data_IF_569009109528
#
_entry.id   IF_569009109528
#
_cell.length_a   1.000
_cell.length_b   1.000
_cell.length_c   1.000
_cell.angle_alpha   90.00
_cell.angle_beta   90.00
_cell.angle_gamma   90.00
#
_symmetry.space_group_name_H-M   'P 1'
#
loop_
_entity.id
_entity.type
_entity.pdbx_description
1 polymer ?
#
# COMPACT_ATOMS: atom_id res chain seq x y z
N UNK A 1 -10.28 19.98 8.93
CA UNK A 1 -9.10 19.90 8.70
C UNK A 1 -9.07 18.51 7.79
N UNK A 2 -7.70 18.28 6.86
CA UNK A 2 -7.61 17.02 6.18
C UNK A 2 -6.20 16.80 6.51
N UNK A 3 -5.70 15.37 6.42
CA UNK A 3 -3.88 15.09 6.14
C UNK A 3 -4.12 14.21 5.26
N UNK A 4 -2.42 14.88 4.68
CA UNK A 4 -1.93 14.17 3.27
C UNK A 4 -0.67 13.73 3.77
N UNK A 5 -0.33 12.74 2.99
CA UNK A 5 1.35 12.09 2.67
C UNK A 5 2.03 12.60 1.78
N UNK A 6 3.37 13.50 1.75
CA UNK A 6 3.73 13.52 0.55
C UNK A 6 5.14 13.01 0.53
N UNK A 7 4.89 12.25 -0.60
CA UNK A 7 6.16 10.94 -0.83
C UNK A 7 6.95 11.81 -2.00
N UNK A 8 8.10 12.36 -1.75
CA UNK A 8 9.09 13.30 -2.93
C UNK A 8 10.09 11.59 -3.37
N UNK A 9 9.40 10.90 -4.19
CA UNK A 9 10.35 9.77 -5.14
C UNK A 9 12.13 10.04 -5.28
N UNK A 10 12.06 11.40 -5.47
CA UNK A 10 13.65 12.16 -6.31
C UNK A 10 14.49 11.52 -5.03
N UNK A 11 14.03 11.58 -3.71
CA UNK A 11 14.34 11.22 -2.51
C UNK A 11 14.75 9.85 -1.70
N UNK A 12 13.67 9.51 -2.35
CA UNK A 12 14.07 7.89 -1.51
C UNK A 12 14.86 7.23 -2.24
N UNK A 13 15.71 6.06 -1.14
CA UNK A 13 17.14 5.13 -1.76
C UNK A 13 16.64 4.02 -1.77
N UNK A 14 15.42 3.68 -1.58
CA UNK A 14 14.94 2.15 -1.76
C UNK A 14 15.40 1.37 -0.20
N UNK A 15 15.76 2.10 0.90
CA UNK A 15 16.13 1.44 2.30
C UNK A 15 15.18 0.72 2.47
N UNK A 16 13.58 0.64 2.47
CA UNK A 16 12.55 -0.17 2.95
C UNK A 16 12.46 -0.03 4.39
N UNK A 17 13.01 0.82 4.97
CA UNK A 17 12.83 1.50 6.65
C UNK A 17 11.09 1.70 6.99
N UNK A 18 10.70 2.35 5.68
CA UNK A 18 9.05 2.20 6.28
C UNK A 18 8.39 1.42 5.88
N UNK A 19 8.66 0.25 5.35
CA UNK A 19 8.42 -1.25 5.39
C UNK A 19 8.46 -1.62 6.73
N UNK A 20 9.61 -1.61 7.33
CA UNK A 20 10.00 -2.12 8.78
C UNK A 20 8.84 -1.09 9.92
N UNK A 21 8.83 0.08 9.81
CA UNK A 21 8.11 0.67 10.59
C UNK A 21 6.69 0.56 10.96
N UNK A 22 6.23 0.42 9.70
CA UNK A 22 4.75 -0.04 9.37
C UNK A 22 4.53 -1.30 9.66
N UNK A 23 5.26 -2.64 9.78
CA UNK A 23 5.17 -3.89 10.81
C UNK A 23 5.04 -3.75 12.25
N UNK A 24 6.34 -2.95 12.86
CA UNK A 24 6.57 -2.73 14.05
C UNK A 24 5.23 -1.73 14.84
N UNK A 25 4.94 -1.17 13.88
CA UNK A 25 4.32 -0.03 14.90
C UNK A 25 2.70 -0.79 15.03
N UNK A 26 2.34 -1.70 13.74
CA UNK A 26 1.31 -2.46 13.44
C UNK A 26 1.21 -3.79 13.60
N UNK A 27 2.78 -4.21 14.76
CA UNK A 27 2.59 -5.77 15.64
C UNK A 27 2.33 -6.69 14.32
N UNK A 28 2.79 -6.49 13.00
CA UNK A 28 2.50 -7.50 11.64
C UNK A 28 3.58 -8.47 11.95
N UNK A 29 3.34 -9.60 11.59
CA UNK A 29 4.60 -10.52 11.53
C UNK A 29 5.58 -10.47 10.25
N UNK A 30 6.46 -11.11 10.17
CA UNK A 30 7.55 -11.08 8.88
C UNK A 30 6.18 -11.76 8.05
N UNK A 31 6.96 -11.50 7.05
CA UNK A 31 6.06 -12.18 5.75
C UNK A 31 7.23 -13.29 4.70
N UNK A 32 7.83 -14.09 5.22
CA UNK A 32 9.05 -14.33 4.18
C UNK A 32 9.03 -14.69 2.66
N UNK A 33 9.89 -14.28 2.01
CA UNK A 33 9.74 -14.45 0.59
C UNK A 33 11.15 -14.77 -0.03
N UNK A 34 10.96 -16.06 -0.62
CA UNK A 34 12.22 -16.55 -1.43
C UNK A 34 13.14 -15.47 -2.42
N UNK A 35 14.24 -15.12 -2.50
CA UNK A 35 14.61 -14.49 -3.43
C UNK A 35 14.63 -14.65 -4.52
N UNK A 36 13.98 -13.89 -5.96
CA UNK A 36 13.73 -14.18 -6.81
C UNK A 36 14.79 -13.42 -8.28
N UNK A 37 15.57 -12.68 -7.60
CA UNK A 37 16.19 -12.20 -8.63
C UNK A 37 16.30 -10.90 -8.34
N UNK A 38 14.91 -10.06 -8.00
CA UNK A 38 14.99 -8.51 -7.57
C UNK A 38 15.21 -8.61 -6.17
N UNK A 39 15.55 -7.58 -5.91
CA UNK A 39 15.79 -6.53 -4.28
C UNK A 39 14.24 -6.39 -4.18
N UNK A 40 13.47 -6.24 -4.47
CA UNK A 40 11.79 -6.00 -4.63
C UNK A 40 11.08 -7.05 -3.47
N UNK A 41 11.06 -6.78 -2.47
CA UNK A 41 10.89 -8.42 -1.37
C UNK A 41 9.25 -8.90 -1.69
N UNK A 42 8.64 -8.62 -1.89
CA UNK A 42 7.25 -8.63 -2.14
C UNK A 42 6.45 -8.43 -3.61
N UNK A 43 5.77 -9.58 -3.96
CA UNK A 43 4.90 -9.01 -5.63
C UNK A 43 4.26 -7.98 -5.12
N UNK A 44 3.57 -7.64 -3.94
CA UNK A 44 2.31 -6.93 -4.16
C UNK A 44 2.26 -6.55 -2.53
N UNK A 45 1.42 -6.22 -1.86
CA UNK A 45 0.66 -5.80 -0.54
C UNK A 45 -0.21 -7.08 -0.09
N UNK A 46 -0.01 -7.33 1.09
CA UNK A 46 -0.86 -8.51 1.63
C UNK A 46 -1.42 -7.91 3.00
N UNK A 47 -2.41 -8.60 3.33
CA UNK A 47 -3.00 -8.74 4.66
C UNK A 47 -1.31 -8.95 6.09
N UNK A 48 -0.29 -8.72 5.96
CA UNK A 48 0.50 -8.76 6.49
C UNK A 48 1.93 -7.91 6.47
N UNK A 49 1.34 -7.22 4.86
CA UNK A 49 2.37 -6.11 4.46
C UNK A 49 1.86 -4.64 3.67
N UNK A 50 1.67 -3.59 4.67
CA UNK A 50 0.26 -2.60 3.93
C UNK A 50 1.21 -1.77 3.26
N UNK A 51 3.02 -1.68 3.46
CA UNK A 51 3.57 -0.75 2.66
C UNK A 51 4.72 -1.16 2.37
N UNK A 52 4.76 -1.21 0.80
CA UNK A 52 6.04 -1.80 0.28
C UNK A 52 6.85 -0.59 -0.69
N UNK A 53 7.83 -0.90 -0.86
CA UNK A 53 9.45 -0.13 -1.25
C UNK A 53 8.75 -0.56 -3.07
N UNK A 54 8.26 -0.28 -3.66
CA UNK A 54 8.27 -0.99 -5.51
C UNK A 54 9.53 -0.50 -6.25
N UNK A 55 10.33 -1.37 -6.61
CA UNK A 55 11.59 -1.35 -7.21
C UNK A 55 11.32 -1.35 -8.70
N UNK A 56 11.76 -0.56 -10.07
CA UNK A 56 11.69 -0.38 -11.08
C UNK A 56 12.96 -0.16 -11.51
N UNK A 57 13.99 -0.54 -12.21
CA UNK A 57 14.94 -0.62 -13.20
C UNK A 57 14.28 0.03 -14.84
N UNK A 58 14.71 0.79 -15.67
CA UNK A 58 14.23 1.69 -16.54
C UNK A 58 15.28 2.20 -17.01
N UNK A 59 15.58 1.82 -18.81
CA UNK A 59 16.76 2.09 -19.26
C UNK A 59 16.13 3.62 -19.88
N UNK A 60 16.57 4.73 -19.90
CA UNK A 60 16.11 6.02 -19.96
C UNK A 60 17.38 6.34 -21.59
N UNK A 61 17.35 6.85 -22.67
CA UNK A 61 17.94 6.96 -23.50
C UNK A 61 19.66 6.23 -23.08
N UNK A 62 19.47 4.64 -22.90
CA UNK A 62 21.11 4.17 -22.74
C UNK A 62 21.22 3.74 -20.96
N UNK A 63 20.82 5.36 -20.02
CA UNK A 63 21.43 5.35 -19.25
C UNK A 63 20.09 4.55 -17.95
N UNK A 64 21.33 3.79 -17.26
CA UNK A 64 19.88 2.98 -16.16
C UNK A 64 19.41 3.85 -15.26
N UNK A 65 18.40 3.90 -14.65
CA UNK A 65 17.56 4.79 -14.06
C UNK A 65 16.71 3.39 -13.34
N UNK A 66 16.93 4.00 -11.42
CA UNK A 66 16.44 2.98 -10.40
C UNK A 66 15.42 3.46 -9.76
N UNK A 67 13.85 3.41 -9.99
CA UNK A 67 12.93 4.13 -9.24
C UNK A 67 12.59 3.67 -8.28
N UNK A 68 12.14 3.82 -7.25
CA UNK A 68 11.72 3.37 -6.23
C UNK A 68 10.97 4.58 -5.78
N UNK A 69 9.40 3.59 -5.54
CA UNK A 69 8.12 4.38 -5.02
C UNK A 69 7.57 3.46 -3.39
N UNK A 70 7.88 3.94 -2.35
CA UNK A 70 6.53 3.66 -1.61
C UNK A 70 5.37 3.55 -1.46
N UNK A 71 4.73 2.12 -1.70
CA UNK A 71 3.16 2.12 -2.38
C UNK A 71 2.56 1.44 -1.00
N UNK A 72 1.23 1.84 -1.22
CA UNK A 72 0.23 1.55 0.53
C UNK A 72 -0.82 2.70 -0.16
N UNK A 73 -1.74 2.53 0.36
CA UNK A 73 -3.16 3.42 0.58
C UNK A 73 -3.14 4.81 0.43
N UNK A 74 -3.81 5.22 -0.59
CA UNK A 74 -3.77 6.45 -1.03
C UNK A 74 -4.48 7.31 -0.18
N UNK A 75 -5.86 6.91 0.61
CA UNK A 75 -6.73 7.43 1.19
C UNK A 75 -8.08 8.65 0.63
N UNK A 76 -7.86 8.13 -0.73
CA UNK A 76 -8.73 8.64 -1.76
C UNK A 76 -9.90 9.56 -1.26
N UNK A 77 -9.96 10.91 -1.39
CA UNK A 77 -10.84 11.81 -0.84
C UNK A 77 -12.26 10.94 -1.78
N UNK A 78 -12.60 10.72 -2.60
CA UNK A 78 -13.46 9.91 -3.32
C UNK A 78 -13.36 8.48 -3.65
N UNK A 79 -13.26 7.47 -2.20
CA UNK A 79 -12.71 6.26 -2.54
C UNK A 79 -13.75 5.21 -2.93
N UNK A 80 -13.32 4.58 -4.28
CA UNK A 80 -14.29 3.88 -4.93
C UNK A 80 -14.50 2.52 -3.80
N UNK A 81 -13.77 1.89 -3.08
CA UNK A 81 -13.47 0.95 -1.94
C UNK A 81 -14.51 1.45 -0.98
N UNK A 82 -14.93 2.58 -0.43
CA UNK A 82 -15.43 2.92 0.49
C UNK A 82 -16.95 2.89 -0.04
N UNK A 83 -17.00 3.25 -1.27
CA UNK A 83 -18.01 3.00 -1.67
C UNK A 83 -18.81 1.84 -2.27
N UNK A 84 -18.16 1.02 -2.71
CA UNK A 84 -18.63 -0.43 -3.05
C UNK A 84 -18.56 -1.74 -1.85
N UNK A 85 -18.42 -1.05 -0.68
CA UNK A 85 -18.34 -2.16 1.01
C UNK A 85 -19.94 -1.52 0.86
N UNK A 86 -20.34 -3.03 1.09
CA UNK A 86 -21.64 -3.11 1.69
C UNK A 86 -22.06 -2.99 3.19
N UNK A 87 -21.14 -3.65 3.47
CA UNK A 87 -21.18 -3.57 4.99
C UNK A 87 -20.87 -2.20 6.16
N UNK A 88 -20.31 -1.78 5.01
CA UNK A 88 -19.66 0.24 5.48
C UNK A 88 -18.29 -0.24 6.12
N UNK A 89 -17.57 -1.83 6.14
CA UNK A 89 -16.54 -1.71 7.22
C UNK A 89 -15.24 -0.83 6.48
N UNK A 90 -15.25 -0.28 5.40
CA UNK A 90 -14.50 0.55 4.93
C UNK A 90 -15.31 1.87 4.86
N UNK A 91 -14.70 2.90 5.66
CA UNK A 91 -15.51 4.27 6.20
C UNK A 91 -14.42 5.47 6.02
N UNK A 92 -14.54 6.85 5.79
CA UNK A 92 -13.89 8.10 6.08
C UNK A 92 -13.97 7.91 8.09
N UNK A 93 -12.29 8.06 8.22
CA UNK A 93 -12.64 8.23 9.95
C UNK A 93 -12.39 9.91 10.07
N UNK A 94 -11.58 10.36 11.28
CA UNK A 94 -11.17 11.54 11.00
C UNK A 94 -9.78 12.10 10.19
N UNK A 95 -9.60 13.24 9.91
CA UNK A 95 -8.76 14.01 9.25
C UNK A 95 -8.69 13.68 7.44
N UNK A 96 -10.16 12.85 7.00
CA UNK A 96 -9.88 12.58 5.20
C UNK A 96 -9.16 11.09 5.19
N UNK A 97 -9.37 10.12 6.41
CA UNK A 97 -8.47 8.74 6.67
C UNK A 97 -9.66 7.85 6.08
N UNK A 98 -9.48 7.10 4.98
CA UNK A 98 -9.48 5.84 5.04
C UNK A 98 -9.51 4.68 5.42
N UNK A 99 -10.52 4.20 6.63
CA UNK A 99 -10.05 3.18 7.59
C UNK A 99 -10.78 1.87 7.35
N UNK A 100 -10.62 1.11 8.13
CA UNK A 100 -11.15 -0.29 7.83
C UNK A 100 -11.52 -1.10 9.29
N UNK A 101 -12.41 -1.19 8.99
CA UNK A 101 -13.81 -2.44 10.25
C UNK A 101 -13.21 -3.25 9.95
N UNK A 102 -12.40 -4.73 11.01
CA UNK A 102 -12.77 -5.71 10.37
C UNK A 102 -13.57 -7.18 11.12
N UNK A 103 -14.21 -6.04 12.20
CA UNK A 103 -15.40 -7.20 12.43
C UNK A 103 -16.85 -7.09 11.95
N UNK A 104 -16.60 -5.58 10.80
CA UNK A 104 -18.00 -5.54 9.85
C UNK A 104 -17.71 -6.58 8.85
N UNK A 105 -16.54 -6.57 8.24
CA UNK A 105 -15.63 -7.33 7.09
C UNK A 105 -16.61 -8.78 7.05
N UNK A 106 -16.89 -9.26 5.61
CA UNK A 106 -17.13 -10.20 5.39
C UNK A 106 -16.14 -11.12 3.78
N UNK A 107 -15.52 -10.06 3.93
CA UNK A 107 -14.94 -11.37 2.89
C UNK A 107 -15.28 -11.07 1.77
N UNK A 108 -15.97 -9.88 1.03
CA UNK A 108 -16.64 -10.11 -0.05
C UNK A 108 -16.09 -9.74 -1.50
N UNK A 109 -14.82 -8.96 -1.16
CA UNK A 109 -13.86 -8.49 -2.24
C UNK A 109 -14.12 -7.96 -3.01
N UNK A 110 -15.25 -7.09 -2.91
CA UNK A 110 -15.57 -6.13 -3.76
C UNK A 110 -15.14 -4.57 -3.57
N UNK A 111 -14.30 -4.17 -2.20
CA UNK A 111 -13.36 -3.44 -2.26
C UNK A 111 -11.75 -3.38 -3.01
N UNK A 112 -11.67 -4.83 -2.91
CA UNK A 112 -10.09 -5.40 -4.07
C UNK A 112 -10.73 -4.81 -5.35
N UNK A 113 -11.75 -5.08 -6.14
CA UNK A 113 -11.97 -5.18 -7.39
C UNK A 113 -12.33 -3.64 -7.58
N UNK A 114 -12.57 -2.93 -6.82
CA UNK A 114 -13.04 -1.33 -6.99
C UNK A 114 -12.11 -0.42 -6.65
N UNK A 115 -10.96 -0.77 -6.07
CA UNK A 115 -9.52 0.14 -5.60
C UNK A 115 -9.06 0.38 -6.96
N UNK A 116 -8.59 1.65 -7.87
CA UNK A 116 -8.19 1.85 -8.66
C UNK A 116 -6.45 1.50 -8.32
N UNK A 117 -6.16 1.70 -7.65
CA UNK A 117 -4.51 1.34 -7.25
C UNK A 117 -4.47 -0.29 -6.94
N UNK A 118 -5.38 -0.89 -6.74
CA UNK A 118 -5.70 -2.46 -6.16
C UNK A 118 -4.62 -2.76 -4.92
N UNK A 119 -5.17 -1.66 -3.77
CA UNK A 119 -4.51 -1.82 -2.28
C UNK A 119 -5.33 -2.77 -1.54
N UNK A 120 -6.73 -3.21 -1.72
CA UNK A 120 -7.07 -4.06 -0.66
C UNK A 120 -6.64 -5.14 -0.95
N UNK A 121 -6.44 -6.18 0.45
CA UNK A 121 -6.29 -7.57 0.09
C UNK A 121 -7.04 -8.19 1.02
N UNK A 122 -7.42 -9.57 0.63
CA UNK A 122 -8.03 -10.73 0.96
C UNK A 122 -7.37 -11.13 2.10
#
# INVERSE_FOLDING_TARGET
>A
MELAILQDVSKCTGCRACMVACKQWKGLPADPTPFNGEYQSHPGLSAKTYTLIRMREHFDNGTLRWHFVKFQCMHCSEAACVKACPQKALYYADYGIVAFDRERCVGCGYCVNNCPFGVPRL
#
